data_IF_563828438161
#
_entry.id   IF_563828438161
#
_cell.length_a   1.000
_cell.length_b   1.000
_cell.length_c   1.000
_cell.angle_alpha   90.00
_cell.angle_beta   90.00
_cell.angle_gamma   90.00
#
_symmetry.space_group_name_H-M   'P 1'
#
loop_
_entity.id
_entity.type
_entity.pdbx_description
1 polymer ?
#
# COMPACT_ATOMS: atom_id res chain seq x y z
N UNK A 1 -10.76 7.41 8.90
CA UNK A 1 -11.22 6.04 8.16
C UNK A 1 -10.13 4.70 8.38
N UNK A 2 -10.68 3.68 8.28
CA UNK A 2 -9.93 2.39 8.87
C UNK A 2 -9.32 1.93 7.19
N UNK A 3 -10.35 2.01 6.46
CA UNK A 3 -10.13 1.56 4.67
C UNK A 3 -11.08 2.19 4.34
N UNK A 4 -11.02 2.21 2.66
CA UNK A 4 -12.34 2.96 1.54
C UNK A 4 -13.74 2.39 1.76
N UNK A 5 -14.11 3.04 1.35
CA UNK A 5 -15.71 2.74 1.31
C UNK A 5 -16.17 1.32 1.12
N UNK A 6 -17.16 1.06 2.28
CA UNK A 6 -17.61 -0.35 1.97
C UNK A 6 -18.72 -0.09 0.85
N UNK A 7 -19.02 -1.45 0.02
CA UNK A 7 -20.10 -1.47 -1.33
C UNK A 7 -21.02 -1.83 -0.47
N UNK A 8 -21.67 -1.98 0.92
CA UNK A 8 -22.52 -2.41 1.13
C UNK A 8 -23.14 -0.77 1.75
N UNK A 9 -22.58 0.02 1.08
CA UNK A 9 -23.50 1.44 1.10
C UNK A 9 -24.09 1.83 0.36
N UNK A 10 -24.52 0.85 -0.76
CA UNK A 10 -24.85 1.13 -2.40
C UNK A 10 -24.32 1.87 -2.68
N UNK A 11 -23.57 2.01 -3.58
CA UNK A 11 -22.30 2.55 -4.15
C UNK A 11 -23.00 3.59 -6.01
N UNK A 12 -24.16 2.14 -5.95
CA UNK A 12 -25.05 2.76 -7.33
C UNK A 12 -26.06 3.54 -7.17
N UNK A 13 -26.76 3.58 -6.04
CA UNK A 13 -27.59 4.68 -5.55
C UNK A 13 -26.67 5.94 -5.00
N UNK A 14 -25.68 6.08 -4.31
CA UNK A 14 -25.32 7.19 -4.19
C UNK A 14 -24.34 7.95 -5.28
N UNK A 15 -24.07 7.05 -6.22
CA UNK A 15 -23.66 7.81 -8.09
C UNK A 15 -25.10 8.40 -8.34
N UNK A 16 -26.12 7.83 -8.06
CA UNK A 16 -27.64 8.75 -8.30
C UNK A 16 -27.78 9.87 -8.18
N UNK A 17 -26.96 10.51 -6.70
CA UNK A 17 -27.38 11.45 -6.34
C UNK A 17 -25.83 12.46 -6.40
N UNK A 18 -25.20 11.60 -6.95
CA UNK A 18 -23.89 12.58 -7.42
C UNK A 18 -22.51 12.05 -6.41
N UNK A 19 -22.91 11.58 -5.62
CA UNK A 19 -22.19 10.88 -4.31
C UNK A 19 -20.99 9.95 -4.34
N UNK A 20 -19.71 10.22 -4.28
CA UNK A 20 -18.35 9.63 -5.21
C UNK A 20 -17.74 9.29 -3.90
N UNK A 21 -18.31 7.99 -2.79
CA UNK A 21 -17.28 8.17 -1.61
C UNK A 21 -16.06 7.52 -2.01
N UNK A 22 -15.32 7.13 -3.39
CA UNK A 22 -13.98 7.06 -3.40
C UNK A 22 -13.96 8.44 -4.15
N UNK A 23 -14.23 9.15 -4.78
CA UNK A 23 -14.58 10.11 -5.06
C UNK A 23 -13.36 10.07 -6.94
N UNK A 24 -11.81 9.93 -7.11
CA UNK A 24 -11.55 9.67 -7.99
C UNK A 24 -10.50 8.23 -8.52
N UNK A 25 -10.57 7.66 -6.65
CA UNK A 25 -10.05 6.54 -6.94
C UNK A 25 -10.37 5.75 -7.33
N UNK A 26 -9.87 4.03 -8.19
CA UNK A 26 -10.52 3.20 -8.35
C UNK A 26 -10.81 2.28 -7.17
N UNK A 27 -11.71 1.40 -7.40
CA UNK A 27 -12.28 0.43 -5.95
C UNK A 27 -13.23 1.07 -4.51
N UNK A 28 -13.14 0.10 -3.83
CA UNK A 28 -13.35 0.36 -2.56
C UNK A 28 -12.72 -0.65 -1.67
N UNK A 29 -13.28 -0.82 -0.34
CA UNK A 29 -13.23 -1.62 0.31
C UNK A 29 -12.89 -2.53 -0.09
N UNK A 30 -11.49 -3.47 0.51
CA UNK A 30 -11.53 -5.01 0.02
C UNK A 30 -10.08 -4.99 -1.13
N UNK A 31 -10.66 -4.14 -1.80
CA UNK A 31 -9.77 -3.71 -3.35
C UNK A 31 -8.24 -3.04 -3.19
N UNK A 32 -7.13 -3.99 -3.89
CA UNK A 32 -5.74 -3.60 -3.90
C UNK A 32 -6.04 -2.23 -4.46
N UNK A 33 -6.80 -1.41 -5.01
CA UNK A 33 -6.45 -0.14 -6.04
C UNK A 33 -6.49 0.89 -4.91
N UNK A 34 -6.67 2.21 -5.10
CA UNK A 34 -6.35 3.20 -4.27
C UNK A 34 -7.60 3.34 -3.15
N UNK A 35 -9.07 3.56 -4.58
CA UNK A 35 -10.15 3.78 -3.35
C UNK A 35 -10.12 2.16 -2.39
N UNK A 36 -9.83 1.18 -2.13
CA UNK A 36 -9.17 0.16 -1.10
C UNK A 36 -8.81 0.97 0.09
N UNK A 37 -7.90 1.45 -0.18
CA UNK A 37 -6.79 2.08 1.01
C UNK A 37 -6.42 3.76 1.23
N UNK A 38 -6.65 4.50 0.10
CA UNK A 38 -6.59 5.75 0.18
C UNK A 38 -7.55 6.08 1.01
N UNK A 39 -7.14 6.91 2.45
CA UNK A 39 -8.08 7.00 3.52
C UNK A 39 -8.05 8.13 4.00
N UNK A 40 -9.10 9.52 4.48
CA UNK A 40 -8.66 10.65 4.78
C UNK A 40 -7.52 10.16 6.33
N UNK A 41 -6.43 11.18 6.86
CA UNK A 41 -5.80 11.06 7.93
C UNK A 41 -6.15 12.69 8.55
N UNK A 42 -6.84 13.38 10.06
CA UNK A 42 -7.17 14.18 10.21
C UNK A 42 -6.48 14.01 11.96
N UNK A 43 -5.48 15.17 12.19
CA UNK A 43 -5.40 15.06 13.39
C UNK A 43 -5.30 16.25 13.78
N UNK A 44 -6.26 16.07 15.14
CA UNK A 44 -6.12 17.68 16.03
C UNK A 44 -5.28 17.49 17.44
N UNK A 45 -4.37 18.11 17.71
CA UNK A 45 -3.61 17.97 18.83
C UNK A 45 -3.02 19.78 19.13
N UNK A 46 -4.12 20.80 20.00
CA UNK A 46 -3.83 21.75 20.20
C UNK A 46 -2.16 21.76 21.01
N UNK A 47 -1.82 23.19 20.78
CA UNK A 47 -0.42 23.38 21.17
C UNK A 47 1.00 22.52 20.23
N UNK A 48 0.54 21.46 19.80
CA UNK A 48 1.82 20.55 19.00
C UNK A 48 1.90 20.52 17.76
N UNK A 49 0.67 20.50 17.07
CA UNK A 49 -0.22 20.80 15.75
C UNK A 49 -0.68 22.00 15.47
N UNK A 50 -0.32 22.95 14.67
CA UNK A 50 -1.00 23.94 14.22
C UNK A 50 -2.26 24.22 13.44
N UNK A 51 -3.20 24.61 13.79
CA UNK A 51 -4.04 24.62 12.68
C UNK A 51 -4.51 24.94 11.64
N UNK A 52 -5.02 23.95 10.20
CA UNK A 52 -5.05 24.18 9.02
C UNK A 52 -3.74 23.90 8.35
N UNK A 53 -2.51 23.09 8.81
CA UNK A 53 -1.84 22.19 8.12
C UNK A 53 -1.96 21.43 7.52
N UNK A 54 -1.79 21.46 6.08
CA UNK A 54 -1.71 20.14 5.06
C UNK A 54 -0.36 19.70 5.06
N UNK A 55 -0.40 18.40 4.87
CA UNK A 55 0.89 17.54 4.52
C UNK A 55 0.48 16.60 3.01
N UNK A 56 1.16 16.54 2.35
CA UNK A 56 1.03 15.31 1.18
C UNK A 56 1.67 14.27 0.74
N UNK A 57 2.62 14.06 2.40
CA UNK A 57 3.92 12.86 2.58
C UNK A 57 2.66 11.53 2.43
N UNK A 58 2.99 10.54 2.01
CA UNK A 58 2.31 9.44 2.04
C UNK A 58 2.87 8.86 3.17
N UNK A 59 1.43 8.33 4.10
CA UNK A 59 1.26 7.96 5.29
C UNK A 59 1.13 6.47 5.40
N UNK A 60 0.42 5.81 6.46
CA UNK A 60 0.18 4.34 6.56
C UNK A 60 -0.67 4.88 8.11
N UNK A 61 -1.82 3.65 8.09
CA UNK A 61 -2.07 3.36 9.43
C UNK A 61 -1.17 2.81 10.32
N UNK A 62 -0.09 1.84 9.90
CA UNK A 62 0.64 1.27 10.41
C UNK A 62 1.62 2.00 11.35
N UNK A 63 1.75 3.37 10.96
CA UNK A 63 2.99 4.11 11.11
C UNK A 63 2.16 4.78 12.92
N UNK A 64 1.04 4.34 12.89
CA UNK A 64 -0.12 5.04 14.37
C UNK A 64 1.10 4.74 15.59
N UNK A 65 1.43 3.26 15.53
CA UNK A 65 2.38 2.94 16.77
C UNK A 65 4.00 3.60 16.84
N UNK A 66 4.62 3.63 15.43
CA UNK A 66 5.95 4.39 16.16
C UNK A 66 5.58 5.52 16.78
N UNK A 67 4.58 6.22 16.10
CA UNK A 67 4.37 7.68 16.39
C UNK A 67 3.87 7.67 17.61
N UNK A 68 2.81 7.12 18.50
CA UNK A 68 2.42 6.60 19.77
C UNK A 68 3.55 6.45 21.06
N UNK A 69 4.50 5.55 20.22
CA UNK A 69 5.79 5.29 21.04
C UNK A 69 6.54 6.92 21.05
N UNK A 70 6.80 7.17 20.14
CA UNK A 70 7.88 8.42 20.07
C UNK A 70 7.07 9.60 20.91
N UNK A 71 5.45 10.03 21.01
CA UNK A 71 5.13 10.70 21.78
C UNK A 71 5.44 11.00 22.82
N UNK A 72 4.93 9.45 23.34
CA UNK A 72 5.24 9.08 25.11
C UNK A 72 6.68 8.55 25.11
N UNK A 73 7.78 8.58 24.31
CA UNK A 73 9.15 8.99 24.47
C UNK A 73 9.80 7.47 25.13
N UNK A 74 9.16 6.59 24.60
CA UNK A 74 9.20 5.07 24.59
C UNK A 74 9.54 4.33 23.31
N UNK A 75 10.89 3.74 23.84
CA UNK A 75 12.03 2.91 22.56
C UNK A 75 10.61 2.01 22.02
N UNK A 76 11.11 2.05 20.66
CA UNK A 76 10.71 -0.04 20.23
C UNK A 76 11.68 -0.64 20.48
N UNK A 77 11.24 -1.73 20.93
CA UNK A 77 12.56 -3.21 20.57
C UNK A 77 12.54 -3.44 19.12
N UNK A 78 13.54 -3.78 18.43
CA UNK A 78 13.92 -3.68 16.90
C UNK A 78 12.47 -5.17 16.16
N UNK A 79 12.41 -6.49 16.94
CA UNK A 79 11.09 -7.15 16.79
C UNK A 79 9.95 -6.59 16.74
N UNK A 80 9.23 -5.18 17.21
CA UNK A 80 8.38 -4.56 17.05
C UNK A 80 7.90 -3.39 16.11
N UNK A 81 6.76 -3.30 15.27
CA UNK A 81 6.53 -2.47 14.44
C UNK A 81 7.62 -2.03 13.46
N UNK A 82 8.03 -3.28 12.83
CA UNK A 82 9.03 -3.66 11.67
C UNK A 82 8.23 -2.76 10.26
N UNK A 83 7.28 -2.64 9.96
CA UNK A 83 6.99 -1.36 9.41
C UNK A 83 6.32 -0.09 9.53
N UNK A 84 6.33 0.31 10.83
CA UNK A 84 5.75 1.39 11.41
C UNK A 84 6.51 2.05 11.40
N UNK A 85 6.49 3.77 10.86
CA UNK A 85 7.47 4.79 10.87
C UNK A 85 7.08 5.69 11.76
N UNK A 86 7.68 6.76 12.56
CA UNK A 86 6.96 7.62 13.45
C UNK A 86 6.55 9.10 12.09
N UNK A 87 5.44 9.30 12.62
CA UNK A 87 4.69 10.70 11.78
C UNK A 87 4.72 11.84 13.06
N UNK A 88 5.45 11.68 13.83
CA UNK A 88 5.87 12.64 15.19
C UNK A 88 6.23 14.01 14.23
N UNK A 89 6.93 14.23 13.23
CA UNK A 89 7.89 14.68 13.10
C UNK A 89 7.14 15.59 11.96
N UNK A 90 6.56 14.96 11.24
CA UNK A 90 5.34 15.57 10.13
C UNK A 90 4.30 16.41 10.69
N UNK A 91 3.57 16.19 11.54
CA UNK A 91 2.22 16.52 12.26
C UNK A 91 2.63 17.66 13.11
N UNK A 92 4.11 17.74 13.31
CA UNK A 92 4.34 18.88 14.26
C UNK A 92 5.39 19.66 13.09
N UNK A 93 5.00 19.62 11.98
CA UNK A 93 5.56 20.70 10.96
C UNK A 93 6.60 20.79 11.19
N UNK A 94 7.95 19.64 11.52
CA UNK A 94 9.45 19.70 11.73
C UNK A 94 9.71 18.43 10.94
N UNK A 95 9.27 18.03 9.49
CA UNK A 95 10.24 17.67 8.54
C UNK A 95 10.55 18.68 7.15
N UNK A 96 11.25 18.80 6.23
CA UNK A 96 11.59 18.78 4.96
C UNK A 96 10.44 18.45 4.15
N UNK A 97 9.77 19.72 3.34
CA UNK A 97 8.95 19.94 2.62
C UNK A 97 9.32 18.75 1.12
N UNK A 98 8.57 17.54 1.24
CA UNK A 98 8.45 16.64 0.16
C UNK A 98 9.64 15.55 0.31
N UNK A 99 10.19 15.44 1.84
CA UNK A 99 10.57 14.44 1.87
C UNK A 99 9.71 13.38 2.62
N UNK A 100 9.79 12.35 1.65
CA UNK A 100 9.22 10.78 2.77
C UNK A 100 9.58 10.31 3.59
N UNK A 101 8.86 10.32 4.56
CA UNK A 101 9.08 9.20 5.94
C UNK A 101 9.62 7.74 5.65
N UNK A 102 9.17 7.33 4.68
CA UNK A 102 9.54 5.78 4.10
C UNK A 102 10.20 5.69 3.23
N UNK A 103 10.53 4.85 2.27
CA UNK A 103 11.22 4.48 1.45
C UNK A 103 9.81 3.85 -0.05
N UNK A 104 8.84 2.86 0.51
CA UNK A 104 8.09 2.87 -0.22
C UNK A 104 6.44 2.13 0.84
N UNK A 105 5.63 1.93 0.54
CA UNK A 105 4.34 1.59 1.01
C UNK A 105 4.20 0.38 0.63
N UNK A 106 3.01 -0.32 1.35
CA UNK A 106 2.49 -1.74 0.77
C UNK A 106 1.69 -2.13 1.53
N UNK A 107 0.82 -2.72 0.77
CA UNK A 107 -0.64 -2.90 0.50
C UNK A 107 -1.16 -4.32 0.51
N UNK A 108 -2.33 -4.60 1.18
CA UNK A 108 -2.94 -5.70 0.85
C UNK A 108 -4.42 -5.63 0.16
N UNK A 109 -5.03 -6.57 -0.54
CA UNK A 109 -6.08 -6.96 -0.63
C UNK A 109 -6.62 -7.91 0.07
N UNK A 110 -7.91 -7.68 -0.07
CA UNK A 110 -8.84 -9.25 1.00
C UNK A 110 -8.34 -10.03 0.80
N UNK A 111 -8.38 -10.68 -0.78
CA UNK A 111 -7.50 -12.09 -0.69
C UNK A 111 -5.92 -12.16 -0.50
N UNK A 112 -5.63 -11.05 -0.06
CA UNK A 112 -3.88 -10.91 0.45
C UNK A 112 -2.62 -10.54 -0.82
N UNK A 113 -3.32 -10.79 -1.64
CA UNK A 113 -2.35 -9.89 -3.07
C UNK A 113 -1.87 -8.52 -2.69
N UNK A 114 -0.63 -8.34 -3.06
CA UNK A 114 0.44 -7.40 -2.29
C UNK A 114 0.58 -6.14 -3.49
N UNK A 115 0.89 -4.82 -3.03
CA UNK A 115 0.84 -4.12 -3.64
C UNK A 115 2.02 -3.39 -3.12
N UNK A 116 2.99 -2.46 -4.09
CA UNK A 116 4.05 -1.53 -3.38
C UNK A 116 3.70 -0.30 -4.37
N UNK A 117 3.77 0.44 -3.50
CA UNK A 117 4.13 2.05 -4.03
C UNK A 117 5.21 2.50 -3.20
N UNK A 118 6.21 3.24 -4.82
CA UNK A 118 7.44 4.09 -4.56
C UNK A 118 7.15 5.26 -5.44
N UNK A 119 7.03 6.46 -4.53
CA UNK A 119 6.85 7.72 -4.96
C UNK A 119 5.02 7.83 -5.85
N UNK A 120 5.23 8.48 -6.95
CA UNK A 120 4.23 7.84 -7.54
C UNK A 120 3.84 6.59 -8.66
N UNK A 121 4.78 5.86 -8.58
CA UNK A 121 4.76 4.51 -9.27
C UNK A 121 4.13 3.45 -8.14
N UNK A 122 3.01 2.61 -8.55
CA UNK A 122 2.75 1.44 -7.73
C UNK A 122 2.28 0.37 -8.66
N UNK A 123 2.73 -0.59 -8.23
CA UNK A 123 3.07 -2.27 -8.75
C UNK A 123 1.96 -2.79 -7.89
N UNK A 124 0.82 -3.69 -8.34
CA UNK A 124 0.07 -4.51 -7.99
C UNK A 124 0.39 -5.89 -8.22
N UNK A 125 0.92 -6.64 -7.68
CA UNK A 125 0.91 -8.26 -7.81
C UNK A 125 -0.34 -9.26 -7.68
N UNK A 126 -1.19 -8.56 -8.97
CA UNK A 126 -1.97 -9.87 -9.20
C UNK A 126 -2.98 -8.85 -10.33
N UNK A 127 -3.58 -10.02 -11.04
CA UNK A 127 -4.60 -9.31 -12.39
C UNK A 127 -5.65 -8.95 -12.49
N UNK A 128 -6.12 -8.39 -11.30
CA UNK A 128 -7.34 -7.41 -11.40
C UNK A 128 -7.61 -6.61 -9.89
N UNK A 129 -8.54 -6.85 -9.28
CA UNK A 129 -8.85 -5.72 -7.84
C UNK A 129 -8.53 -6.40 -6.64
N UNK A 130 -8.13 -7.63 -6.70
CA UNK A 130 -7.95 -8.80 -5.32
C UNK A 130 -8.83 -8.17 -4.78
N UNK A 131 -9.78 -7.97 -4.87
CA UNK A 131 -10.82 -7.78 -3.68
C UNK A 131 -12.38 -8.02 -4.37
N UNK A 132 -13.65 -7.09 -4.23
CA UNK A 132 -14.82 -7.04 -4.28
C UNK A 132 -15.52 -6.46 -6.29
N UNK A 133 -13.98 -5.37 -6.68
CA UNK A 133 -14.50 -4.70 -7.55
C UNK A 133 -14.02 -5.72 -8.47
N UNK A 134 -14.69 -5.51 -9.93
CA UNK A 134 -14.24 -5.87 -11.20
C UNK A 134 -12.74 -5.40 -11.80
N UNK A 135 -11.90 -6.66 -12.39
CA UNK A 135 -12.21 -7.77 -12.04
C UNK A 135 -11.98 -8.29 -11.13
N UNK A 136 -12.86 -9.07 -10.40
CA UNK A 136 -12.70 -10.01 -9.27
C UNK A 136 -11.66 -10.99 -9.20
N UNK A 137 -11.11 -11.79 -8.10
CA UNK A 137 -10.71 -12.89 -8.36
C UNK A 137 -11.42 -14.07 -8.75
N UNK A 138 -10.52 -14.89 -9.49
CA UNK A 138 -11.15 -15.93 -10.32
C UNK A 138 -11.47 -16.12 -11.68
N UNK A 139 -12.25 -16.36 -12.34
CA UNK A 139 -12.41 -16.21 -14.02
C UNK A 139 -12.53 -15.21 -14.39
N UNK A 140 -12.95 -14.03 -13.78
CA UNK A 140 -13.24 -12.82 -14.99
C UNK A 140 -11.15 -12.20 -14.53
N UNK A 141 -10.29 -13.05 -14.27
CA UNK A 141 -8.90 -12.44 -14.51
C UNK A 141 -8.42 -13.34 -15.42
N UNK A 142 -9.28 -14.25 -15.97
CA UNK A 142 -8.75 -14.64 -17.56
C UNK A 142 -8.45 -14.23 -18.57
N UNK A 143 -7.05 -14.01 -19.28
CA UNK A 143 -6.66 -13.13 -20.07
C UNK A 143 -6.33 -11.82 -19.75
N UNK A 144 -5.78 -11.58 -18.67
CA UNK A 144 -5.27 -10.32 -17.99
C UNK A 144 -3.73 -10.47 -18.09
N UNK A 145 -3.12 -9.10 -17.95
CA UNK A 145 -1.77 -9.34 -17.55
C UNK A 145 -1.60 -9.54 -16.09
N UNK A 146 -0.66 -10.80 -15.34
CA UNK A 146 -0.25 -11.13 -14.14
C UNK A 146 -0.32 -10.12 -12.77
N UNK A 147 -0.07 -8.67 -13.71
CA UNK A 147 0.38 -7.91 -13.06
C UNK A 147 0.30 -6.33 -13.22
N UNK A 148 -0.07 -5.42 -12.51
CA UNK A 148 -0.15 -4.03 -13.37
C UNK A 148 0.35 -3.18 -12.39
N UNK A 149 0.77 -1.84 -13.24
CA UNK A 149 1.81 -1.02 -13.08
C UNK A 149 1.03 0.55 -13.45
N UNK A 150 0.98 1.61 -12.45
CA UNK A 150 0.42 2.74 -12.48
C UNK A 150 1.20 3.70 -12.30
N UNK A 151 1.77 5.14 -12.69
CA UNK A 151 2.12 6.57 -12.61
C UNK A 151 0.38 7.10 -11.90
N UNK A 152 0.57 6.98 -10.80
CA UNK A 152 -0.59 8.19 -10.03
C UNK A 152 -0.49 9.28 -10.36
N UNK A 153 0.64 9.86 -10.32
CA UNK A 153 0.77 11.14 -11.04
C UNK A 153 -0.05 12.01 -12.17
N UNK A 154 -0.20 10.77 -13.21
CA UNK A 154 -0.46 10.93 -14.20
C UNK A 154 -2.46 9.83 -14.66
N UNK A 155 -1.87 8.87 -13.63
CA UNK A 155 -3.36 8.09 -13.43
C UNK A 155 -3.87 7.64 -12.17
N UNK A 156 -4.49 9.26 -11.33
CA UNK A 156 -4.65 8.12 -9.94
C UNK A 156 -5.77 7.52 -9.76
N UNK A 157 -6.75 7.51 -10.87
CA UNK A 157 -7.89 6.62 -11.12
C UNK A 157 -7.48 5.33 -11.44
N UNK A 158 -6.39 4.60 -11.82
CA UNK A 158 -5.47 3.14 -12.10
C UNK A 158 -6.28 2.71 -13.15
N UNK A 159 -6.35 3.42 -14.39
CA UNK A 159 -7.17 3.12 -15.51
C UNK A 159 -6.67 2.59 -16.72
N UNK A 160 -5.18 2.72 -16.72
CA UNK A 160 -4.15 2.11 -17.71
C UNK A 160 -3.25 1.57 -17.22
N UNK A 161 -3.13 0.42 -17.13
CA UNK A 161 -1.68 -0.39 -16.54
C UNK A 161 -0.72 -0.51 -18.00
N UNK A 162 0.17 0.30 -17.27
CA UNK A 162 1.47 0.59 -18.07
C UNK A 162 2.80 -0.37 -17.46
N UNK A 163 2.60 -1.51 -17.14
CA UNK A 163 3.48 -2.45 -16.76
C UNK A 163 4.70 -3.24 -18.18
N UNK A 164 3.90 -3.32 -19.47
CA UNK A 164 4.40 -3.60 -20.22
C UNK A 164 5.50 -2.39 -21.01
N UNK A 165 5.40 -1.09 -20.87
CA UNK A 165 6.18 0.19 -21.05
C UNK A 165 7.38 0.36 -20.26
N UNK A 166 7.11 -0.12 -18.78
CA UNK A 166 7.99 0.61 -18.04
C UNK A 166 8.70 -0.79 -17.18
N UNK A 167 8.77 -1.80 -17.79
CA UNK A 167 9.86 -3.32 -16.79
C UNK A 167 10.79 -2.86 -16.23
N UNK A 168 11.81 -1.72 -16.08
CA UNK A 168 12.63 -1.37 -15.02
C UNK A 168 11.96 -1.26 -14.20
N UNK A 169 11.00 -0.14 -13.83
CA UNK A 169 10.20 -0.09 -12.34
C UNK A 169 9.59 -1.25 -12.06
N UNK A 170 8.93 -2.05 -13.02
CA UNK A 170 8.46 -3.39 -12.35
C UNK A 170 9.51 -4.16 -11.73
N UNK A 171 10.55 -4.53 -12.32
CA UNK A 171 11.68 -4.93 -11.49
C UNK A 171 12.20 -4.06 -10.84
N UNK A 172 12.85 -2.73 -10.47
CA UNK A 172 12.63 -2.38 -9.39
C UNK A 172 11.83 -2.46 -7.90
N UNK A 173 10.60 -2.03 -8.26
CA UNK A 173 9.72 -2.31 -6.98
C UNK A 173 8.86 -3.84 -6.92
N UNK A 174 9.44 -4.91 -7.93
CA UNK A 174 9.55 -6.31 -7.19
C UNK A 174 10.61 -6.60 -6.48
N UNK A 175 11.76 -6.43 -6.88
CA UNK A 175 12.64 -6.50 -5.59
C UNK A 175 12.83 -5.82 -4.64
N UNK A 176 12.73 -4.42 -4.40
CA UNK A 176 12.16 -4.24 -3.42
C UNK A 176 11.37 -4.40 -2.22
N UNK A 177 10.11 -4.91 -2.66
CA UNK A 177 8.53 -5.58 -2.51
C UNK A 177 9.36 -7.05 -1.80
N UNK A 178 9.96 -8.25 -2.87
CA UNK A 178 10.47 -9.03 -2.55
C UNK A 178 11.63 -8.93 -1.63
N UNK A 179 12.65 -7.67 -1.07
CA UNK A 179 13.39 -7.72 0.07
C UNK A 179 12.87 -7.13 1.59
N UNK A 180 11.32 -6.43 1.39
CA UNK A 180 10.66 -6.47 2.44
C UNK A 180 9.99 -7.78 3.74
N UNK A 181 9.64 -8.20 2.21
CA UNK A 181 9.25 -9.74 2.44
C UNK A 181 10.00 -10.99 3.19
N UNK A 182 11.50 -10.91 2.64
CA UNK A 182 12.85 -11.56 2.89
C UNK A 182 12.96 -10.81 4.27
N UNK A 183 13.58 -9.81 4.42
CA UNK A 183 13.92 -9.30 5.48
C UNK A 183 12.57 -9.43 6.95
N UNK A 184 11.60 -9.75 6.46
CA UNK A 184 10.39 -9.81 7.36
C UNK A 184 10.02 -8.35 8.17
N UNK A 185 10.63 -7.10 7.35
CA UNK A 185 10.48 -5.73 7.45
C UNK A 185 11.06 -4.76 6.29
N UNK A 186 10.22 -3.50 6.77
CA UNK A 186 10.09 -2.35 5.69
C UNK A 186 10.83 -1.19 6.43
N UNK A 187 11.26 -1.26 7.56
CA UNK A 187 11.90 -0.42 7.68
C UNK A 187 13.51 -0.32 9.01
N UNK A 188 14.83 0.33 8.52
CA UNK A 188 16.01 -0.02 8.56
C UNK A 188 15.96 -0.37 10.51
N UNK A 189 16.31 -1.80 10.51
CA UNK A 189 16.55 -2.57 11.62
C UNK A 189 17.31 -4.21 11.25
N UNK A 190 17.39 -5.56 12.25
CA UNK A 190 17.47 -6.20 12.07
C UNK A 190 16.63 -7.14 11.02
N UNK A 191 16.55 -7.89 10.06
CA UNK A 191 15.78 -8.90 9.50
C UNK A 191 15.03 -9.44 10.83
N UNK A 192 13.85 -9.46 10.49
CA UNK A 192 12.85 -10.70 11.49
C UNK A 192 11.98 -11.60 10.79
N UNK A 193 12.11 -12.82 11.17
CA UNK A 193 11.55 -14.21 11.11
C UNK A 193 10.09 -13.65 10.10
N UNK A 194 9.49 -14.44 9.38
CA UNK A 194 8.11 -14.56 8.91
C UNK A 194 7.39 -15.90 9.47
N UNK A 195 6.56 -15.44 10.06
CA UNK A 195 5.82 -16.29 10.84
C UNK A 195 4.36 -16.81 10.27
N UNK A 196 3.94 -18.05 10.06
CA UNK A 196 3.14 -18.58 9.48
C UNK A 196 3.43 -19.52 8.26
N UNK A 197 2.52 -19.83 7.25
CA UNK A 197 2.48 -21.03 6.00
C UNK A 197 3.99 -20.54 5.18
N UNK A 198 4.69 -21.73 4.89
CA UNK A 198 5.94 -21.31 4.34
C UNK A 198 6.09 -21.20 2.61
N UNK A 199 4.89 -21.38 2.30
CA UNK A 199 4.00 -20.95 0.48
C UNK A 199 3.14 -20.67 0.62
N UNK A 200 2.79 -18.96 0.66
CA UNK A 200 1.81 -18.25 0.24
C UNK A 200 1.76 -17.57 -1.14
N UNK A 201 0.41 -18.08 -1.80
CA UNK A 201 0.34 -18.11 -3.47
C UNK A 201 -0.02 -17.08 -3.28
N UNK A 202 0.07 -15.65 -2.84
CA UNK A 202 0.41 -14.68 -3.02
C UNK A 202 1.17 -13.91 -3.25
N UNK A 203 2.52 -15.33 -2.97
CA UNK A 203 3.89 -14.38 -2.92
C UNK A 203 4.80 -15.55 -4.32
N UNK A 204 3.55 -15.48 -5.42
CA UNK A 204 3.68 -16.08 -6.66
C UNK A 204 5.45 -15.94 -7.44
N UNK A 205 5.41 -14.43 -7.31
CA UNK A 205 7.11 -14.36 -8.22
C UNK A 205 7.87 -14.65 -7.67
N UNK A 206 7.91 -15.11 -6.14
CA UNK A 206 9.08 -15.35 -5.67
C UNK A 206 9.12 -16.72 -5.66
N UNK A 207 8.78 -18.26 -6.58
CA UNK A 207 8.24 -18.90 -6.31
C UNK A 207 9.57 -19.65 -8.07
N UNK A 208 9.08 -18.89 -8.79
CA UNK A 208 9.57 -18.79 -9.91
C UNK A 208 11.25 -18.92 -9.91
N UNK A 209 11.89 -17.88 -9.16
CA UNK A 209 13.47 -18.02 -8.79
C UNK A 209 13.98 -19.59 -8.45
N UNK A 210 13.43 -19.72 -7.58
CA UNK A 210 13.80 -21.18 -6.92
C UNK A 210 13.40 -22.81 -7.50
N UNK A 211 12.53 -22.61 -8.84
CA UNK A 211 12.44 -23.38 -9.53
C UNK A 211 13.87 -23.11 -10.49
N UNK A 212 14.48 -22.04 -11.17
CA UNK A 212 15.27 -21.80 -12.16
C UNK A 212 16.87 -21.93 -11.47
N UNK A 213 16.97 -21.86 -10.11
CA UNK A 213 18.12 -22.63 -9.39
C UNK A 213 18.34 -24.05 -9.19
N UNK A 214 17.25 -24.13 -9.17
CA UNK A 214 17.28 -25.53 -8.96
C UNK A 214 17.20 -27.11 -9.84
N UNK A 215 17.61 -26.24 -11.36
CA UNK A 215 17.45 -26.99 -12.73
C UNK A 215 18.96 -26.95 -12.79
N UNK A 216 19.06 -28.33 -13.15
CA UNK A 216 21.26 -28.62 -13.26
C UNK A 216 21.57 -28.01 -14.56
#
# INVERSE_FOLDING_TARGET
SDNGCSPMADLDELATVGHRPSYVFRGHKADIYEGGHRIPLLVRWPSHIAAGTIADTTVCLVDLLATMADILGEPLPDDAAEDSVSELALWCGRTEAGRPLREATVHHSVNGSFSIRLGSWKLEMCPGSGGWSFPRPGGEREGLPPIQLYDLSADVGETGNVYAEHPQVVENLTDLLTKYVVEGRSTPGAPQSNSGCELWEQLWWMQDEEEEERSP
#
